data_IF_992681360201
#
_entry.id   IF_992681360201
#
_cell.length_a   1.000
_cell.length_b   1.000
_cell.length_c   1.000
_cell.angle_alpha   90.00
_cell.angle_beta   90.00
_cell.angle_gamma   90.00
#
_symmetry.space_group_name_H-M   'P 1'
#
loop_
_entity.id
_entity.type
_entity.pdbx_description
1 polymer ?
#
# COMPACT_ATOMS: atom_id res chain seq x y z
N UNK A 1 -31.29 -4.57 12.39
CA UNK A 1 -29.82 -4.65 13.63
C UNK A 1 -28.97 -5.58 12.70
N UNK A 2 -27.73 -5.22 13.18
CA UNK A 2 -26.37 -5.58 12.27
C UNK A 2 -25.68 -6.68 13.45
N UNK A 3 -26.02 -8.40 13.13
CA UNK A 3 -25.53 -9.40 13.59
C UNK A 3 -24.41 -9.82 12.99
N UNK A 4 -23.17 -10.12 13.71
CA UNK A 4 -21.80 -10.31 13.24
C UNK A 4 -22.07 -11.59 13.45
N UNK A 5 -21.69 -13.00 12.30
CA UNK A 5 -21.65 -14.10 12.14
C UNK A 5 -20.51 -14.49 11.88
N UNK A 6 -19.70 -15.87 12.46
CA UNK A 6 -18.61 -16.11 12.14
C UNK A 6 -18.72 -17.16 11.43
N UNK A 7 -18.31 -17.69 9.78
CA UNK A 7 -18.49 -18.41 8.93
C UNK A 7 -17.37 -18.77 8.88
N UNK A 8 -17.35 -20.23 8.43
CA UNK A 8 -16.21 -20.99 7.93
C UNK A 8 -16.45 -20.94 6.72
N UNK A 9 -15.30 -20.85 5.54
CA UNK A 9 -15.30 -21.14 4.20
C UNK A 9 -14.72 -22.33 3.78
N UNK A 10 -15.18 -23.40 2.95
CA UNK A 10 -14.58 -24.42 3.13
C UNK A 10 -14.03 -24.85 1.48
N UNK A 11 -13.96 -23.27 0.82
CA UNK A 11 -13.29 -23.51 -1.02
C UNK A 11 -14.50 -23.11 -2.01
N UNK A 12 -16.15 -23.16 -0.99
CA UNK A 12 -17.12 -23.45 -1.94
C UNK A 12 -18.32 -22.58 -1.35
N UNK A 13 -18.65 -22.61 0.05
CA UNK A 13 -19.32 -22.31 0.17
C UNK A 13 -19.23 -21.95 1.86
N UNK A 14 -20.03 -20.70 2.63
CA UNK A 14 -19.93 -20.45 3.72
C UNK A 14 -20.25 -20.58 4.37
N UNK A 15 -19.95 -21.61 5.52
CA UNK A 15 -20.93 -22.29 6.92
C UNK A 15 -20.66 -21.41 8.05
N UNK A 16 -22.30 -20.95 8.80
CA UNK A 16 -22.27 -20.20 9.54
C UNK A 16 -21.90 -21.40 11.07
N UNK A 17 -21.28 -21.22 12.06
CA UNK A 17 -20.71 -21.74 13.32
C UNK A 17 -21.81 -21.79 13.78
N UNK A 18 -22.91 -20.50 13.71
CA UNK A 18 -24.30 -21.03 14.58
C UNK A 18 -25.31 -20.46 13.73
N UNK A 19 -26.74 -21.73 14.89
CA UNK A 19 -27.54 -21.35 13.83
C UNK A 19 -28.13 -20.25 13.58
N UNK A 20 -28.16 -19.22 12.79
CA UNK A 20 -28.69 -18.34 11.78
C UNK A 20 -30.67 -18.16 11.75
N UNK A 21 -31.18 -18.12 12.38
CA UNK A 21 -32.46 -17.76 11.74
C UNK A 21 -33.02 -17.06 10.66
N UNK A 22 -32.50 -17.09 9.03
CA UNK A 22 -32.86 -16.18 7.77
C UNK A 22 -34.41 -16.39 7.80
N UNK A 23 -35.16 -15.14 6.99
CA UNK A 23 -36.38 -15.46 6.47
C UNK A 23 -36.15 -15.87 5.17
N UNK A 24 -37.10 -16.65 4.65
CA UNK A 24 -37.01 -17.12 3.29
C UNK A 24 -37.39 -15.68 2.29
N UNK A 25 -36.94 -15.84 1.59
CA UNK A 25 -36.82 -15.30 0.34
C UNK A 25 -36.25 -13.64 0.81
N UNK A 26 -35.74 -13.68 1.80
CA UNK A 26 -35.00 -12.38 2.16
C UNK A 26 -33.59 -12.18 1.52
N UNK A 27 -33.03 -11.19 0.87
CA UNK A 27 -31.72 -11.08 0.31
C UNK A 27 -30.66 -10.45 1.52
N UNK A 28 -30.13 -11.08 1.89
CA UNK A 28 -29.30 -10.91 3.10
C UNK A 28 -27.47 -10.09 2.20
N UNK A 29 -27.03 -9.35 2.38
CA UNK A 29 -25.46 -9.19 2.26
C UNK A 29 -24.63 -9.43 2.84
N UNK A 30 -23.38 -10.35 2.66
CA UNK A 30 -22.74 -10.71 3.95
C UNK A 30 -21.43 -9.72 3.69
N UNK A 31 -20.42 -9.11 4.52
CA UNK A 31 -19.63 -8.46 4.76
C UNK A 31 -18.03 -9.58 4.62
N UNK A 32 -17.07 -9.98 3.64
CA UNK A 32 -16.17 -10.72 3.83
C UNK A 32 -15.08 -9.96 4.38
N UNK A 33 -14.82 -10.25 5.98
CA UNK A 33 -13.36 -9.12 6.60
C UNK A 33 -12.43 -9.98 6.77
N UNK A 34 -11.36 -10.40 6.02
CA UNK A 34 -10.41 -10.85 6.28
C UNK A 34 -9.70 -10.40 7.60
N UNK A 35 -9.44 -11.22 8.38
CA UNK A 35 -8.78 -11.35 9.93
C UNK A 35 -7.06 -11.72 9.33
N UNK A 36 -6.60 -11.51 7.87
CA UNK A 36 -5.55 -11.11 7.66
C UNK A 36 -4.78 -10.03 8.21
N UNK A 37 -4.46 -10.20 9.15
CA UNK A 37 -3.55 -8.84 10.01
C UNK A 37 -3.20 -7.63 8.82
N UNK A 38 -3.89 -6.84 9.42
CA UNK A 38 -3.66 -4.96 8.94
C UNK A 38 -2.13 -5.06 9.11
N UNK A 39 -1.17 -5.68 8.15
CA UNK A 39 -0.94 -4.62 7.56
C UNK A 39 -1.06 -3.34 7.26
N UNK A 40 -1.05 -2.19 8.08
CA UNK A 40 -0.87 -1.38 7.94
C UNK A 40 0.44 -1.47 7.01
N UNK A 41 -0.25 -1.70 5.57
CA UNK A 41 0.47 -0.85 4.62
C UNK A 41 0.16 0.49 5.03
N UNK A 42 1.01 0.99 5.89
CA UNK A 42 1.66 2.15 5.07
C UNK A 42 1.81 2.19 4.16
N UNK A 43 0.90 2.37 3.07
CA UNK A 43 1.35 2.82 1.85
C UNK A 43 2.13 4.07 1.39
N UNK A 44 3.23 3.59 1.84
CA UNK A 44 3.73 5.08 1.81
C UNK A 44 3.61 4.87 0.19
N UNK A 45 3.24 6.40 0.35
CA UNK A 45 2.88 6.51 -1.75
C UNK A 45 4.79 6.34 -2.21
N UNK A 46 4.82 6.84 -3.61
CA UNK A 46 5.94 6.53 -3.37
C UNK A 46 6.57 8.17 -3.46
N UNK A 47 6.04 9.28 -3.22
CA UNK A 47 5.90 10.66 -2.69
C UNK A 47 6.32 10.25 -1.10
N UNK A 48 6.28 9.33 -0.22
CA UNK A 48 6.87 9.91 1.25
C UNK A 48 7.85 8.46 0.96
N UNK A 49 8.37 7.77 0.14
CA UNK A 49 9.00 7.31 -0.42
C UNK A 49 10.71 8.10 -0.49
N UNK A 50 9.95 8.52 -1.53
CA UNK A 50 10.71 9.63 -1.92
C UNK A 50 11.36 11.48 -0.66
N UNK A 51 10.16 11.72 -0.05
CA UNK A 51 10.48 12.88 0.68
C UNK A 51 11.89 12.03 1.91
N UNK A 52 11.73 10.60 1.99
CA UNK A 52 12.08 9.74 3.16
C UNK A 52 13.67 9.44 2.39
N UNK A 53 13.65 9.48 1.20
CA UNK A 53 14.88 9.47 0.88
C UNK A 53 15.91 11.11 0.18
N UNK A 54 14.99 11.78 0.50
CA UNK A 54 15.66 13.31 0.00
C UNK A 54 16.34 13.67 1.17
N UNK A 55 18.11 14.04 0.73
CA UNK A 55 19.04 14.32 1.17
C UNK A 55 19.55 13.36 2.71
N UNK A 56 19.42 12.22 1.85
CA UNK A 56 20.14 11.36 2.31
C UNK A 56 21.45 10.80 1.50
N UNK A 57 21.49 11.61 0.49
CA UNK A 57 22.96 11.92 0.18
C UNK A 57 23.41 13.39 -0.27
N UNK A 58 24.12 13.59 0.25
CA UNK A 58 25.49 14.30 0.05
C UNK A 58 25.72 14.50 -1.33
N UNK A 59 24.97 15.85 -1.64
CA UNK A 59 24.86 16.20 -3.47
C UNK A 59 25.96 17.47 -3.48
N UNK A 60 26.81 17.65 -3.94
CA UNK A 60 27.23 18.66 -4.26
C UNK A 60 26.46 19.88 -5.13
N UNK A 61 26.91 20.81 -4.31
CA UNK A 61 26.06 22.14 -5.30
C UNK A 61 26.12 22.38 -6.64
N UNK A 62 26.82 22.13 -7.34
CA UNK A 62 26.87 22.15 -8.92
C UNK A 62 26.32 20.52 -9.70
N UNK A 63 25.59 19.58 -9.04
CA UNK A 63 25.29 18.45 -9.46
C UNK A 63 24.24 18.76 -10.31
N UNK A 64 23.22 19.68 -10.56
CA UNK A 64 22.21 19.60 -11.18
C UNK A 64 22.99 20.22 -12.58
N UNK A 65 23.63 21.95 -12.08
CA UNK A 65 24.38 22.68 -13.31
C UNK A 65 25.46 21.21 -13.91
N UNK A 66 26.24 20.58 -13.59
CA UNK A 66 26.66 19.53 -13.87
C UNK A 66 26.33 18.23 -14.16
N UNK A 67 25.50 18.57 -14.54
CA UNK A 67 24.84 16.49 -14.35
C UNK A 67 25.30 16.51 -15.78
N UNK A 68 26.23 16.64 -17.13
CA UNK A 68 26.41 16.12 -17.71
C UNK A 68 27.84 15.43 -17.19
N UNK A 69 28.79 16.25 -16.26
CA UNK A 69 30.05 15.83 -15.66
C UNK A 69 29.76 14.30 -14.75
N UNK A 70 28.75 14.44 -14.04
CA UNK A 70 28.53 13.31 -12.90
C UNK A 70 27.45 12.32 -13.67
N UNK A 71 27.14 12.16 -14.71
CA UNK A 71 26.23 10.80 -15.13
C UNK A 71 27.54 10.87 -16.49
N UNK A 72 28.07 11.17 -17.09
CA UNK A 72 29.19 11.05 -18.64
C UNK A 72 30.72 11.06 -18.68
N UNK A 73 30.61 11.81 -17.47
CA UNK A 73 32.35 11.66 -17.03
C UNK A 73 32.77 13.11 -18.07
N UNK A 74 31.86 14.36 -18.53
CA UNK A 74 32.70 15.04 -19.54
C UNK A 74 33.22 16.31 -18.53
N UNK A 75 34.19 16.76 -18.69
CA UNK A 75 34.92 17.93 -18.06
C UNK A 75 34.00 18.78 -17.69
N UNK A 76 34.15 19.69 -16.51
CA UNK A 76 33.12 20.27 -15.62
C UNK A 76 33.26 21.85 -16.57
N UNK A 77 31.80 22.29 -16.55
CA UNK A 77 31.80 23.59 -17.49
C UNK A 77 32.64 24.45 -16.12
N UNK A 78 33.71 24.90 -16.74
CA UNK A 78 34.60 26.37 -16.44
C UNK A 78 33.61 27.49 -16.17
N UNK A 79 33.62 27.93 -14.96
CA UNK A 79 32.88 29.02 -14.49
C UNK A 79 33.37 30.24 -15.29
N UNK A 80 33.18 31.11 -16.15
CA UNK A 80 33.66 32.23 -16.86
C UNK A 80 32.86 33.59 -16.65
#
# INVERSE_FOLDING_TARGET
>A
MQEQLIVTYDGSAFYPEEKITLEPNTRYTIQIISQEKSQETTTKNAWDLLEEMTGTYEAAEDWSSEHDHYLYGTPKKSDN
#
